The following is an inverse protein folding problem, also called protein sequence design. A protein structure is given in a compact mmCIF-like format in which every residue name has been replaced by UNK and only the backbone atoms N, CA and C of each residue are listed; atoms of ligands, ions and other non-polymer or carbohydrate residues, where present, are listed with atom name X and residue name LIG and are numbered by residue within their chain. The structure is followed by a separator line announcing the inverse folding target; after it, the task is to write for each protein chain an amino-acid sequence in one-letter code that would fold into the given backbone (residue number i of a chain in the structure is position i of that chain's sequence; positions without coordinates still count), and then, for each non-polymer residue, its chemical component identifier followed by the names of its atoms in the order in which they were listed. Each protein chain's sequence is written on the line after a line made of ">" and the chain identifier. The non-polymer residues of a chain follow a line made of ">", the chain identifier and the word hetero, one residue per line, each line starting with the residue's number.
data_IF_871601842003
#
_entry.id   IF_871601842003
#
_cell.length_a   1.000
_cell.length_b   1.000
_cell.length_c   1.000
_cell.angle_alpha   90.00
_cell.angle_beta   90.00
_cell.angle_gamma   90.00
#
_symmetry.space_group_name_H-M   'P 1'
#
loop_
_entity.id
_entity.type
_entity.pdbx_description
1 polymer ?
#
# COMPACT_ATOMS: atom_id res chain seq x y z
N UNK A 1 34.43 49.12 -41.91
CA UNK A 1 33.69 49.59 -40.71
C UNK A 1 32.40 49.51 -40.57
N UNK A 2 31.90 47.83 -40.55
CA UNK A 2 30.18 47.34 -40.60
C UNK A 2 29.91 46.08 -40.36
N UNK A 3 29.05 45.98 -39.42
CA UNK A 3 28.40 44.35 -38.86
C UNK A 3 29.08 43.94 -37.97
N UNK A 4 28.26 43.28 -37.03
CA UNK A 4 27.06 43.29 -36.98
C UNK A 4 26.31 42.89 -35.56
N UNK A 5 25.09 43.47 -35.00
CA UNK A 5 24.69 43.20 -33.50
C UNK A 5 24.57 41.63 -33.95
N UNK A 6 24.92 40.60 -32.36
CA UNK A 6 24.20 39.68 -31.83
C UNK A 6 23.43 39.87 -30.70
N UNK A 7 22.17 39.77 -31.22
CA UNK A 7 20.96 40.38 -30.20
C UNK A 7 20.47 38.48 -29.96
N UNK A 8 21.34 38.58 -27.99
CA UNK A 8 20.86 37.05 -27.76
C UNK A 8 18.86 36.25 -27.18
N UNK A 9 18.52 36.13 -28.17
CA UNK A 9 17.10 35.71 -28.10
C UNK A 9 17.17 34.67 -26.67
N UNK A 10 16.48 34.74 -25.84
CA UNK A 10 16.45 33.69 -24.52
C UNK A 10 15.16 33.15 -24.93
N UNK A 11 15.38 31.91 -25.66
CA UNK A 11 14.26 31.15 -25.23
C UNK A 11 13.61 30.45 -24.82
N UNK A 12 12.56 31.34 -23.43
CA UNK A 12 11.55 31.04 -22.68
C UNK A 12 10.82 29.42 -22.44
N UNK A 13 11.47 28.57 -22.35
CA UNK A 13 10.66 27.66 -21.92
C UNK A 13 9.16 26.87 -21.04
N UNK A 14 8.25 27.15 -21.46
CA UNK A 14 7.21 27.67 -20.94
C UNK A 14 7.10 25.74 -20.77
N UNK A 15 6.89 25.76 -19.06
CA UNK A 15 5.91 24.24 -18.36
C UNK A 15 4.85 23.99 -18.59
N UNK A 16 5.07 22.76 -19.14
CA UNK A 16 4.26 22.18 -19.67
C UNK A 16 3.74 21.47 -18.53
N UNK A 17 2.28 21.98 -17.63
CA UNK A 17 1.49 21.49 -16.48
C UNK A 17 0.76 20.23 -17.55
N UNK A 18 0.91 18.83 -17.08
CA UNK A 18 0.47 17.85 -17.41
C UNK A 18 -0.65 17.62 -16.01
N UNK A 19 -1.68 18.35 -15.99
CA UNK A 19 -2.62 17.65 -15.08
C UNK A 19 -3.00 16.54 -15.68
N UNK A 20 -2.62 15.31 -15.47
CA UNK A 20 -3.15 14.05 -15.46
C UNK A 20 -4.36 13.58 -14.82
N UNK A 21 -5.34 14.15 -15.44
CA UNK A 21 -7.01 13.29 -14.92
C UNK A 21 -6.79 12.24 -14.58
N UNK A 22 -6.72 11.83 -13.25
CA UNK A 22 -6.75 9.96 -13.11
C UNK A 22 -8.00 9.72 -13.48
N UNK A 23 -7.88 8.84 -14.72
CA UNK A 23 -9.61 8.31 -14.85
C UNK A 23 -10.30 7.94 -13.41
N UNK A 24 -11.36 8.03 -12.96
CA UNK A 24 -11.64 6.89 -12.03
C UNK A 24 -12.48 6.05 -12.55
N UNK A 25 -11.87 4.63 -11.80
CA UNK A 25 -12.14 3.54 -12.46
C UNK A 25 -14.21 3.55 -12.11
N UNK A 26 -15.09 3.16 -12.67
CA UNK A 26 -16.27 3.28 -12.29
C UNK A 26 -16.35 2.48 -11.07
N UNK A 27 -17.14 3.38 -9.84
CA UNK A 27 -17.07 2.73 -8.39
C UNK A 27 -18.21 1.77 -8.47
N UNK A 28 -18.09 0.44 -7.98
CA UNK A 28 -18.77 -0.41 -8.11
C UNK A 28 -20.20 -0.09 -7.27
N UNK A 29 -21.59 -0.04 -8.14
CA UNK A 29 -22.86 0.45 -7.65
C UNK A 29 -23.10 0.04 -6.59
N UNK A 30 -22.37 -0.98 -6.25
CA UNK A 30 -22.89 -1.61 -4.98
C UNK A 30 -22.62 -1.18 -3.91
N UNK A 31 -23.82 -1.07 -2.49
CA UNK A 31 -23.61 -0.06 -1.68
C UNK A 31 -22.45 -0.31 -0.70
N UNK A 32 -21.75 0.69 0.01
CA UNK A 32 -21.04 0.80 0.90
C UNK A 32 -21.23 -0.30 1.77
N UNK A 33 -20.27 -1.01 2.96
CA UNK A 33 -20.91 -2.18 3.74
C UNK A 33 -20.71 -1.25 5.42
N UNK A 34 -21.46 -1.61 6.39
CA UNK A 34 -21.53 -1.28 7.77
C UNK A 34 -22.14 -0.11 7.52
N UNK A 35 -23.01 0.62 6.80
CA UNK A 35 -24.28 1.09 7.28
C UNK A 35 -25.11 1.07 8.45
N UNK A 36 -25.37 1.72 9.25
CA UNK A 36 -25.87 1.62 10.57
C UNK A 36 -25.32 1.10 11.63
N UNK A 37 -24.01 0.81 11.72
CA UNK A 37 -23.23 0.50 12.76
C UNK A 37 -22.27 1.10 13.27
N UNK A 38 -22.12 1.01 14.50
CA UNK A 38 -21.53 2.05 15.59
C UNK A 38 -20.23 2.07 15.22
N UNK A 39 -19.37 0.33 15.29
CA UNK A 39 -18.34 -0.42 15.36
C UNK A 39 -18.41 -1.86 14.53
N UNK A 40 -17.20 -1.59 13.87
CA UNK A 40 -16.86 -3.05 13.24
C UNK A 40 -15.53 -3.80 13.66
N UNK A 41 -15.46 -5.11 13.57
CA UNK A 41 -14.51 -6.14 14.50
C UNK A 41 -13.26 -5.97 12.54
N UNK A 42 -11.90 -6.04 13.07
CA UNK A 42 -11.26 -5.90 11.80
C UNK A 42 -11.06 -7.47 10.93
N UNK A 43 -12.09 -8.54 11.70
CA UNK A 43 -12.70 -9.94 10.91
C UNK A 43 -13.62 -9.09 9.55
N UNK A 44 -14.46 -8.30 10.26
CA UNK A 44 -15.72 -7.91 9.00
C UNK A 44 -15.22 -6.86 8.02
N UNK A 45 -13.78 -6.23 8.50
CA UNK A 45 -13.08 -4.93 7.34
C UNK A 45 -12.77 -6.06 6.54
N UNK A 46 -11.67 -7.03 6.61
CA UNK A 46 -11.33 -7.99 5.45
C UNK A 46 -12.27 -8.77 4.48
N UNK A 47 -13.23 -9.27 5.77
CA UNK A 47 -14.56 -9.65 4.52
C UNK A 47 -15.24 -8.69 3.58
N UNK A 48 -15.18 -8.17 4.22
CA UNK A 48 -15.57 -6.06 2.90
C UNK A 48 -14.41 -6.37 2.23
N UNK A 49 -13.12 -6.15 2.71
CA UNK A 49 -11.87 -6.09 1.74
C UNK A 49 -11.81 -7.20 0.73
N UNK A 50 -12.42 -8.65 1.08
CA UNK A 50 -12.50 -9.67 0.48
C UNK A 50 -13.37 -9.88 -0.78
N UNK A 51 -14.31 -9.27 -0.46
CA UNK A 51 -15.45 -8.91 -1.90
C UNK A 51 -15.65 -8.15 -2.48
N UNK A 52 -13.91 -7.40 -2.70
CA UNK A 52 -13.89 -6.26 -3.75
C UNK A 52 -12.63 -7.58 -4.40
N UNK A 53 -11.93 -8.25 -4.38
CA UNK A 53 -11.10 -8.91 -4.85
C UNK A 53 -11.29 -9.61 -6.23
N UNK A 54 -12.84 -9.96 -6.67
CA UNK A 54 -13.00 -10.30 -8.03
C UNK A 54 -12.86 -9.08 -8.78
N UNK A 55 -13.35 -8.42 -8.53
CA UNK A 55 -13.50 -6.85 -8.86
C UNK A 55 -12.00 -6.64 -9.35
N UNK A 56 -11.17 -6.00 -8.77
CA UNK A 56 -9.40 -6.26 -8.68
C UNK A 56 -9.23 -6.94 -9.19
N UNK A 57 -9.09 -8.39 -9.33
CA UNK A 57 -8.65 -9.82 -10.17
C UNK A 57 -9.31 -9.42 -11.54
N UNK A 58 -10.25 -8.82 -11.86
CA UNK A 58 -10.64 -8.30 -13.48
C UNK A 58 -9.52 -7.01 -14.07
N UNK A 59 -9.55 -6.37 -13.06
CA UNK A 59 -8.78 -5.11 -13.61
C UNK A 59 -7.73 -5.02 -14.42
N UNK A 60 -7.51 -4.90 -16.00
CA UNK A 60 -6.42 -5.00 -16.93
C UNK A 60 -4.79 -4.45 -15.83
N UNK A 61 -4.79 -3.22 -15.10
CA UNK A 61 -3.66 -2.85 -14.66
C UNK A 61 -3.65 -3.72 -13.56
N UNK A 62 -4.59 -4.77 -12.71
CA UNK A 62 -3.51 -5.70 -11.73
C UNK A 62 -2.96 -6.95 -12.84
N UNK A 63 -3.86 -7.19 -13.78
CA UNK A 63 -3.39 -7.99 -14.55
C UNK A 63 -1.71 -8.04 -15.54
N UNK A 64 -1.60 -6.83 -15.09
CA UNK A 64 -0.65 -6.26 -16.24
C UNK A 64 0.89 -6.49 -14.95
N UNK A 65 0.42 -6.05 -13.99
CA UNK A 65 1.67 -5.80 -12.46
C UNK A 65 1.55 -7.25 -12.33
N UNK A 66 0.40 -8.65 -12.22
CA UNK A 66 0.85 -9.48 -12.26
C UNK A 66 1.59 -10.17 -12.96
N UNK A 67 1.59 -10.08 -14.63
CA UNK A 67 2.68 -10.67 -15.63
C UNK A 67 3.86 -9.71 -15.58
N UNK A 68 4.24 -8.29 -14.99
CA UNK A 68 5.24 -8.48 -14.76
C UNK A 68 5.86 -9.24 -13.62
N UNK A 69 5.30 -9.62 -12.23
CA UNK A 69 5.99 -9.99 -11.58
C UNK A 69 6.16 -11.56 -12.28
N UNK A 70 5.47 -12.05 -12.53
CA UNK A 70 5.25 -13.37 -13.67
C UNK A 70 6.82 -13.93 -14.31
N UNK A 71 6.64 -12.66 -15.60
CA UNK A 71 7.99 -12.51 -16.18
C UNK A 71 9.38 -12.41 -15.32
N UNK A 72 9.33 -12.03 -14.40
CA UNK A 72 10.53 -11.45 -13.72
C UNK A 72 11.42 -12.55 -12.96
N UNK A 73 10.03 -13.84 -12.27
CA UNK A 73 10.41 -14.42 -11.84
C UNK A 73 10.49 -15.95 -12.39
N UNK A 74 10.25 -16.17 -14.15
CA UNK A 74 10.42 -17.02 -15.20
C UNK A 74 8.72 -17.99 -14.65
N UNK A 75 7.43 -16.86 -13.96
CA UNK A 75 6.99 -18.01 -13.43
C UNK A 75 5.96 -18.89 -14.55
N UNK A 76 5.05 -19.36 -13.85
CA UNK A 76 3.66 -20.11 -15.49
C UNK A 76 2.68 -19.38 -15.13
N UNK A 77 1.56 -19.20 -15.83
CA UNK A 77 0.54 -18.87 -15.53
C UNK A 77 -0.05 -20.25 -14.51
N UNK A 78 -0.86 -19.23 -12.97
CA UNK A 78 -1.88 -20.08 -12.02
C UNK A 78 -2.25 -19.21 -11.28
N UNK A 79 -3.73 -19.43 -11.73
CA UNK A 79 -4.87 -19.10 -11.04
C UNK A 79 -4.79 -18.85 -9.54
N UNK A 80 -4.28 -19.81 -8.89
CA UNK A 80 -4.03 -19.88 -7.34
C UNK A 80 -3.34 -18.94 -7.16
N UNK A 81 -2.01 -18.71 -7.37
CA UNK A 81 -1.14 -17.97 -7.65
C UNK A 81 -1.21 -16.78 -7.48
N UNK A 82 -2.06 -16.40 -8.85
CA UNK A 82 -2.95 -15.15 -9.20
C UNK A 82 -3.86 -14.47 -8.23
N UNK A 83 -4.99 -15.24 -7.95
CA UNK A 83 -5.60 -14.75 -6.50
C UNK A 83 -4.59 -14.15 -5.10
N UNK A 84 -3.71 -14.93 -4.65
CA UNK A 84 -2.20 -14.63 -3.78
C UNK A 84 -1.85 -12.86 -4.17
N UNK A 85 -1.50 -13.42 -5.20
CA UNK A 85 -0.93 -11.83 -5.55
C UNK A 85 -1.57 -10.66 -5.83
N UNK A 86 -3.01 -10.85 -5.67
CA UNK A 86 -4.41 -9.78 -6.11
C UNK A 86 -4.34 -9.62 -4.66
N UNK A 87 -4.22 -10.70 -3.52
CA UNK A 87 -4.13 -10.27 -2.03
C UNK A 87 -3.43 -9.69 -1.67
N UNK A 88 -2.16 -10.20 -1.88
CA UNK A 88 -0.92 -9.32 -1.71
C UNK A 88 -0.64 -7.67 -1.85
N UNK A 89 -1.19 -7.91 -2.93
CA UNK A 89 -1.07 -6.50 -3.94
C UNK A 89 -2.21 -5.13 -3.47
N UNK A 90 -3.41 -5.99 -3.15
CA UNK A 90 -4.25 -5.28 -1.66
C UNK A 90 -3.70 -4.81 -0.77
N UNK A 91 -3.25 -5.95 -0.11
CA UNK A 91 -2.60 -5.84 1.20
C UNK A 91 -1.69 -4.69 1.02
N UNK A 92 -0.94 -4.61 0.46
CA UNK A 92 0.40 -3.74 -0.08
C UNK A 92 0.14 -2.47 -0.01
N UNK A 93 -1.21 -2.15 -0.77
CA UNK A 93 -1.65 -0.85 -1.28
C UNK A 93 -2.63 -0.28 -0.06
N UNK A 94 -3.00 -0.59 0.65
CA UNK A 94 -3.79 -0.46 1.48
C UNK A 94 -2.81 0.26 2.98
N UNK A 95 -1.78 -1.02 3.24
CA UNK A 95 -1.11 -0.69 4.72
C UNK A 95 0.14 -0.07 4.43
N UNK A 96 0.39 0.55 2.59
CA UNK A 96 2.14 0.96 2.74
C UNK A 96 1.38 2.20 3.55
N UNK A 97 2.64 3.48 3.54
CA UNK A 97 3.15 4.48 3.82
C UNK A 97 2.50 5.59 2.72
N UNK A 98 1.69 6.30 2.58
CA UNK A 98 0.95 7.29 2.03
C UNK A 98 -0.10 6.28 0.89
N UNK A 99 -0.59 4.70 1.53
CA UNK A 99 -1.41 4.01 0.69
C UNK A 99 -2.78 4.31 0.87
N UNK A 100 -3.76 3.37 0.44
CA UNK A 100 -4.72 3.60 0.72
C UNK A 100 -5.80 4.14 1.69
N UNK A 101 -4.97 3.55 2.91
CA UNK A 101 -5.59 3.87 4.40
C UNK A 101 -5.09 5.12 4.88
N UNK A 102 -3.98 6.04 4.52
CA UNK A 102 -3.69 7.48 4.89
C UNK A 102 -2.51 7.12 6.36
N UNK A 103 -2.03 5.69 6.08
CA UNK A 103 -0.48 5.37 6.85
C UNK A 103 0.63 6.87 6.76
N UNK A 104 0.56 7.54 7.44
CA UNK A 104 1.82 8.40 7.51
C UNK A 104 2.85 7.17 8.59
N UNK A 105 4.13 7.06 7.75
CA UNK A 105 5.73 7.16 8.29
C UNK A 105 6.40 8.05 9.41
N UNK A 106 6.53 7.47 10.28
CA UNK A 106 7.52 8.24 11.25
C UNK A 106 8.22 7.11 12.01
N UNK A 107 9.68 7.31 12.20
CA UNK A 107 10.08 6.66 13.37
C UNK A 107 9.59 6.85 14.83
N UNK A 108 9.07 5.64 15.08
CA UNK A 108 8.28 5.18 16.26
C UNK A 108 9.35 4.23 17.78
N UNK A 109 10.22 3.94 17.53
CA UNK A 109 11.34 3.17 18.10
C UNK A 109 10.70 1.75 18.53
N UNK A 110 9.55 1.84 18.21
CA UNK A 110 8.70 0.17 18.52
C UNK A 110 9.53 -1.14 18.15
N UNK A 111 8.18 -2.35 18.20
CA UNK A 111 8.98 -3.49 17.91
C UNK A 111 8.03 -3.73 16.61
N UNK A 112 7.99 -4.66 16.02
CA UNK A 112 7.00 -4.96 14.44
C UNK A 112 6.30 -5.25 14.82
N UNK A 113 5.08 -4.42 15.11
CA UNK A 113 3.69 -4.62 15.57
C UNK A 113 2.79 -3.97 15.62
N UNK A 114 1.64 -4.54 14.72
CA UNK A 114 0.22 -3.71 14.23
C UNK A 114 -0.22 -3.13 15.44
N UNK A 115 -0.52 -3.14 16.62
CA UNK A 115 -0.87 -3.14 17.84
C UNK A 115 -1.65 -1.64 18.02
N UNK A 116 -0.04 -0.78 17.68
CA UNK A 116 -0.19 1.12 17.70
C UNK A 116 -1.56 0.96 16.79
N UNK A 117 -0.77 0.72 15.63
CA UNK A 117 -1.86 1.49 14.25
C UNK A 117 -3.55 0.84 14.66
N UNK A 118 -3.79 -0.23 15.04
CA UNK A 118 -5.25 -0.44 15.56
C UNK A 118 -6.03 0.23 16.67
N UNK A 119 -4.89 0.37 17.46
CA UNK A 119 -5.31 1.59 18.50
C UNK A 119 -5.67 3.14 18.00
N UNK A 120 -4.65 3.54 17.23
CA UNK A 120 -5.11 4.75 16.81
C UNK A 120 -6.37 4.93 15.68
N UNK A 121 -7.00 3.72 15.02
CA UNK A 121 -7.76 4.02 14.47
C UNK A 121 -9.20 3.45 15.46
N UNK A 122 -9.37 2.95 16.32
CA UNK A 122 -9.81 2.73 17.40
C UNK A 122 -10.69 4.32 18.33
N UNK A 123 -8.64 4.78 18.38
CA UNK A 123 -9.20 6.17 19.36
C UNK A 123 -9.83 7.23 18.10
N UNK A 124 -9.54 7.16 16.75
CA UNK A 124 -10.23 8.19 15.98
C UNK A 124 -11.25 8.29 15.83
N UNK A 125 -11.53 9.68 16.67
CA UNK A 125 -12.81 10.70 16.66
C UNK A 125 -13.32 11.37 15.52
N UNK A 126 -14.40 10.36 14.89
CA UNK A 126 -14.79 10.64 13.53
C UNK A 126 -16.08 10.57 13.33
N UNK A 127 -17.07 11.80 12.89
CA UNK A 127 -17.62 11.95 11.79
C UNK A 127 -16.88 11.76 11.13
N UNK A 128 -16.67 10.67 10.02
CA UNK A 128 -16.44 10.17 8.19
C UNK A 128 -16.82 10.97 8.08
N UNK A 129 -15.46 11.97 7.95
CA UNK A 129 -15.14 13.10 6.69
C UNK A 129 -14.33 12.51 5.43
N UNK A 130 -15.32 13.01 4.21
CA UNK A 130 -15.01 12.71 3.07
C UNK A 130 -14.61 13.88 2.58
N UNK A 131 -12.92 13.75 1.94
CA UNK A 131 -12.57 12.43 1.53
C UNK A 131 -11.53 11.97 3.19
N UNK A 132 -10.97 11.09 3.28
CA UNK A 132 -10.28 10.69 4.69
C UNK A 132 -9.36 11.55 4.93
N UNK A 133 -8.81 11.99 6.04
CA UNK A 133 -7.78 12.51 6.34
C UNK A 133 -6.86 12.10 6.01
N UNK A 134 -5.31 12.96 5.51
CA UNK A 134 -4.08 12.99 5.23
C UNK A 134 -3.35 11.60 5.94
N UNK A 135 -3.71 11.33 7.32
CA UNK A 135 -2.90 10.76 8.18
C UNK A 135 -4.16 10.06 9.00
N UNK A 136 -4.47 8.69 8.89
CA UNK A 136 -5.47 8.02 9.82
C UNK A 136 -4.37 7.32 10.86
N UNK A 137 -3.25 6.73 10.81
CA UNK A 137 -2.47 6.79 11.97
C UNK A 137 -1.03 6.64 11.52
N UNK A 138 0.15 6.61 12.46
CA UNK A 138 1.55 6.97 11.76
C UNK A 138 1.95 5.85 12.61
N UNK A 139 2.84 5.16 12.01
CA UNK A 139 3.88 3.89 11.73
C UNK A 139 5.28 3.93 11.59
N UNK A 140 6.22 3.24 11.97
CA UNK A 140 7.55 3.08 11.52
C UNK A 140 6.77 1.83 10.24
N UNK A 141 8.47 1.52 9.75
CA UNK A 141 8.28 0.89 8.59
C UNK A 141 7.90 -0.96 9.55
N UNK A 142 8.66 -0.91 10.34
CA UNK A 142 7.96 -2.61 11.08
C UNK A 142 7.01 -2.61 11.86
N UNK A 143 6.19 -1.19 11.90
CA UNK A 143 4.90 -1.81 12.43
C UNK A 143 4.33 -1.95 10.81
N UNK A 144 4.29 -0.54 9.81
CA UNK A 144 3.51 -0.99 8.57
C UNK A 144 3.80 -2.61 8.15
N UNK A 145 5.06 -3.04 8.37
CA UNK A 145 5.35 -4.33 7.50
C UNK A 145 4.55 -5.62 8.44
N UNK A 146 4.33 -5.03 9.80
CA UNK A 146 3.47 -5.99 10.53
C UNK A 146 2.53 -5.90 10.21
N UNK A 147 1.66 -5.17 9.66
CA UNK A 147 0.08 -4.61 9.36
C UNK A 147 0.15 -5.28 8.20
N UNK A 148 0.76 -4.78 7.56
CA UNK A 148 0.90 -5.25 5.53
C UNK A 148 0.71 -7.32 6.25
N UNK A 149 1.52 -7.76 6.76
CA UNK A 149 1.41 -9.02 6.86
C UNK A 149 -0.28 -9.75 7.57
N UNK A 150 -0.61 -8.97 8.83
CA UNK A 150 -1.90 -9.04 8.98
C UNK A 150 -2.98 -8.92 8.37
N UNK A 151 -2.91 -8.13 7.63
CA UNK A 151 -4.12 -7.81 6.20
C UNK A 151 -4.23 -8.86 5.20
N UNK A 152 -2.44 -9.17 4.80
CA UNK A 152 -2.57 -10.25 4.10
C UNK A 152 -2.84 -11.17 4.42
N UNK A 153 -3.00 -12.15 5.62
CA UNK A 153 -3.33 -13.37 6.38
C UNK A 153 -4.87 -13.11 6.29
N UNK A 154 -5.15 -11.82 6.75
CA UNK A 154 -6.95 -11.52 7.09
C UNK A 154 -7.49 -11.64 5.90
N UNK A 155 -7.12 -11.45 4.36
CA UNK A 155 -7.21 -11.49 3.20
C UNK A 155 -7.73 -13.10 2.63
N UNK A 156 -7.12 -13.90 3.57
CA UNK A 156 -6.79 -15.54 3.10
C UNK A 156 -5.74 -16.14 1.85
N UNK A 157 -4.62 -15.73 2.41
CA UNK A 157 -3.81 -16.12 1.63
C UNK A 157 -3.81 -17.77 1.54
N UNK A 158 -3.55 -18.65 0.25
CA UNK A 158 -3.63 -19.81 -0.21
C UNK A 158 -2.05 -20.65 0.78
N UNK A 159 -2.58 -21.72 1.59
CA UNK A 159 -1.12 -22.47 2.09
C UNK A 159 0.31 -22.38 1.15
N UNK A 160 0.41 -21.89 0.09
CA UNK A 160 1.50 -22.00 -0.99
C UNK A 160 2.42 -20.72 -0.84
N UNK A 161 1.73 -19.43 0.02
CA UNK A 161 2.03 -17.90 0.20
C UNK A 161 2.54 -18.15 1.60
N UNK A 162 3.66 -17.73 1.98
CA UNK A 162 4.40 -17.04 3.22
C UNK A 162 4.40 -15.72 3.21
N UNK A 163 3.90 -15.24 4.16
CA UNK A 163 4.04 -13.80 4.38
C UNK A 163 4.95 -13.79 5.82
N UNK A 164 6.10 -12.55 5.77
CA UNK A 164 6.90 -12.71 7.15
C UNK A 164 7.78 -11.00 6.71
N UNK A 165 8.41 -11.01 7.74
CA UNK A 165 9.67 -9.98 7.94
C UNK A 165 10.98 -10.40 8.14
N UNK A 166 11.70 -9.33 6.83
CA UNK A 166 13.08 -9.67 6.90
C UNK A 166 13.31 -8.70 8.24
N UNK A 167 13.80 -8.97 9.14
CA UNK A 167 14.07 -8.68 10.12
C UNK A 167 15.01 -9.68 11.07
N UNK A 168 15.46 -9.46 12.36
CA UNK A 168 16.19 -7.54 12.16
C UNK A 168 16.89 -7.46 10.96
N UNK A 169 17.12 -5.97 10.90
CA UNK A 169 17.92 -5.46 10.06
C UNK A 169 18.57 -3.80 10.76
N UNK A 170 19.83 -3.73 10.91
CA UNK A 170 20.35 -2.74 11.72
C UNK A 170 19.44 -0.80 11.22
N UNK A 171 18.69 -1.28 10.37
CA UNK A 171 18.31 -0.16 9.71
C UNK A 171 17.01 0.60 8.73
N UNK A 172 16.18 -1.02 8.64
CA UNK A 172 14.68 -1.16 8.58
C UNK A 172 14.27 -2.55 7.94
N UNK A 173 12.92 -2.61 8.29
CA UNK A 173 12.29 -4.12 8.50
C UNK A 173 11.42 -3.80 7.24
N UNK A 174 11.50 -4.73 6.45
CA UNK A 174 10.78 -5.11 5.27
C UNK A 174 9.66 -6.37 4.77
N UNK A 175 8.48 -6.26 4.85
CA UNK A 175 7.63 -7.31 4.50
C UNK A 175 8.00 -8.18 3.87
N UNK A 176 7.89 -9.69 3.55
CA UNK A 176 7.96 -10.63 2.09
C UNK A 176 6.97 -11.55 1.91
N UNK A 177 6.77 -11.69 0.68
CA UNK A 177 5.64 -12.73 0.62
C UNK A 177 6.49 -13.71 -0.37
N UNK A 178 6.77 -14.35 0.14
CA UNK A 178 7.28 -15.97 -0.55
C UNK A 178 6.48 -17.22 -0.87
N UNK A 179 7.01 -17.97 -1.77
CA UNK A 179 5.99 -18.83 -2.55
C UNK A 179 7.10 -20.06 -3.17
N UNK A 180 6.87 -21.14 -2.97
CA UNK A 180 7.50 -21.80 -4.36
C UNK A 180 7.09 -22.20 -5.75
N UNK A 181 7.96 -21.50 -6.50
CA UNK A 181 7.99 -22.26 -7.89
C UNK A 181 7.03 -23.34 -8.28
N UNK A 182 6.66 -24.15 -9.54
CA UNK A 182 6.69 -25.43 -9.72
C UNK A 182 7.88 -26.26 -9.97
N UNK A 183 9.18 -25.55 -10.12
CA UNK A 183 10.47 -26.20 -10.00
C UNK A 183 11.07 -26.12 -8.77
N UNK A 184 10.48 -26.06 -7.70
CA UNK A 184 10.56 -26.23 -6.29
C UNK A 184 11.41 -24.64 -6.00
N UNK A 185 11.53 -23.70 -6.95
CA UNK A 185 12.85 -22.34 -6.72
C UNK A 185 11.99 -21.82 -5.46
N UNK A 186 11.95 -21.29 -4.16
CA UNK A 186 11.53 -20.26 -3.58
C UNK A 186 11.63 -19.04 -4.28
N UNK A 187 10.18 -18.14 -4.59
CA UNK A 187 10.45 -16.76 -4.62
C UNK A 187 10.63 -16.09 -3.59
N UNK A 188 10.81 -15.02 -3.49
CA UNK A 188 10.79 -13.76 -2.33
C UNK A 188 10.20 -12.53 -3.03
N UNK A 189 9.17 -12.10 -2.97
CA UNK A 189 9.03 -11.10 -3.32
C UNK A 189 8.62 -9.69 -2.23
N UNK A 190 9.26 -8.63 -2.60
CA UNK A 190 9.59 -7.34 -1.84
C UNK A 190 8.49 -6.91 -1.47
N UNK A 191 8.05 -6.38 -0.25
CA UNK A 191 6.57 -5.60 0.06
C UNK A 191 7.66 -3.96 0.61
N UNK A 192 7.33 -3.56 -0.12
CA UNK A 192 7.99 -2.10 0.43
C UNK A 192 7.31 -0.83 1.39
N UNK A 193 6.59 -1.35 2.43
CA UNK A 193 5.58 -0.73 3.03
C UNK A 193 6.02 0.73 3.41
N UNK A 194 7.28 1.01 3.30
CA UNK A 194 7.56 2.74 3.63
C UNK A 194 8.70 3.08 2.30
N UNK A 195 8.57 4.38 2.27
CA UNK A 195 9.04 5.34 1.14
C UNK A 195 11.15 4.83 1.72
N UNK A 196 11.15 4.66 2.74
CA UNK A 196 12.36 4.82 2.67
C UNK A 196 13.14 4.00 1.17
N UNK A 197 12.78 2.88 0.98
CA UNK A 197 13.34 2.50 -0.52
C UNK A 197 12.30 2.78 -1.79
N UNK A 198 11.96 3.89 -1.79
CA UNK A 198 10.74 4.17 -2.45
C UNK A 198 11.09 5.25 -4.00
N UNK A 199 11.65 5.20 -4.42
CA UNK A 199 11.76 5.92 -5.51
C UNK A 199 10.03 6.19 -6.74
N UNK A 200 10.10 7.03 -7.48
CA UNK A 200 8.79 7.13 -8.40
C UNK A 200 8.54 5.87 -9.03
N UNK A 201 9.67 4.96 -9.16
CA UNK A 201 9.00 4.04 -9.84
C UNK A 201 8.77 2.30 -9.33
N UNK A 202 9.33 2.24 -7.92
CA UNK A 202 9.25 1.40 -6.99
C UNK A 202 8.35 1.09 -6.40
N UNK A 203 7.82 -0.26 -6.35
CA UNK A 203 6.10 -1.34 -5.88
C UNK A 203 6.86 -2.17 -5.34
N UNK A 204 6.06 -3.15 -5.39
CA UNK A 204 6.01 -4.76 -4.71
C UNK A 204 6.96 -4.87 -5.90
N UNK A 205 7.53 -6.03 -4.98
CA UNK A 205 8.83 -6.67 -6.26
C UNK A 205 10.28 -5.66 -6.62
N UNK A 206 10.54 -4.97 -5.81
CA UNK A 206 11.30 -3.95 -5.95
C UNK A 206 12.58 -4.66 -5.74
N UNK A 207 13.85 -4.00 -6.67
CA UNK A 207 14.96 -4.30 -6.64
C UNK A 207 16.17 -3.33 -5.57
N UNK A 208 15.57 -2.35 -5.19
CA UNK A 208 16.06 -1.78 -4.19
C UNK A 208 16.71 -2.59 -2.91
N UNK A 209 16.20 -3.76 -2.32
CA UNK A 209 16.23 -4.84 -1.18
C UNK A 209 16.67 -5.69 -2.10
N UNK A 210 17.62 -6.36 -1.52
CA UNK A 210 17.97 -8.17 -1.96
C UNK A 210 17.01 -8.65 -0.70
N UNK A 211 15.89 -9.82 -1.58
CA UNK A 211 15.38 -10.11 0.00
C UNK A 211 15.88 -11.58 0.29
N UNK A 212 17.38 -11.74 -0.56
CA UNK A 212 18.38 -12.88 0.36
C UNK A 212 19.59 -12.66 0.58
N UNK A 213 19.76 -11.13 1.43
CA UNK A 213 20.71 -10.58 1.82
C UNK A 213 20.04 -11.39 3.51
N UNK A 214 19.29 -11.71 3.45
CA UNK A 214 18.90 -12.63 4.75
C UNK A 214 18.32 -14.08 4.55
N UNK A 215 19.08 -14.82 5.22
CA UNK A 215 18.65 -16.39 4.78
C UNK A 215 17.22 -16.75 5.64
N UNK A 216 16.66 -15.81 6.55
CA UNK A 216 15.66 -16.21 7.54
C UNK A 216 14.79 -15.59 6.59
N UNK A 217 13.08 -15.70 6.81
CA UNK A 217 12.16 -14.88 6.91
C UNK A 217 11.22 -15.31 8.04
N UNK A 218 11.10 -14.09 9.08
CA UNK A 218 10.47 -14.37 9.92
C UNK A 218 9.02 -13.95 10.09
N UNK A 219 8.32 -15.58 10.06
CA UNK A 219 7.18 -15.75 9.97
C UNK A 219 6.03 -14.78 10.88
N UNK A 220 5.03 -14.04 10.32
CA UNK A 220 4.23 -13.26 11.05
C UNK A 220 3.06 -13.62 11.71
N UNK A 221 3.25 -14.35 12.54
CA UNK A 221 2.01 -14.99 12.90
C UNK A 221 0.88 -14.69 13.90
N UNK A 222 1.42 -13.28 14.25
CA UNK A 222 0.69 -12.51 15.70
C UNK A 222 -0.49 -12.46 14.92
N UNK A 223 -1.63 -12.04 16.11
CA UNK A 223 -3.16 -11.78 15.43
C UNK A 223 -3.35 -10.35 16.11
N UNK A 224 -2.62 -9.33 15.96
CA UNK A 224 -2.48 -8.31 16.47
C UNK A 224 -3.95 -7.53 16.49
N UNK A 225 -4.88 -7.61 15.05
CA UNK A 225 -5.89 -7.32 14.99
C UNK A 225 -7.03 -8.10 15.37
N UNK A 226 -6.66 -9.66 16.11
CA UNK A 226 -7.65 -10.21 16.63
C UNK A 226 -9.00 -9.40 17.87
N UNK A 227 -9.07 -8.79 18.59
CA UNK A 227 -9.35 -8.04 19.24
C UNK A 227 -10.06 -6.23 18.52
N UNK A 228 -9.20 -6.00 17.76
CA UNK A 228 -9.48 -4.49 17.11
C UNK A 228 -10.86 -4.39 16.80
N UNK A 229 -11.67 -3.35 17.46
CA UNK A 229 -12.70 -2.47 17.01
C UNK A 229 -12.40 -1.38 16.35
N UNK A 230 -12.81 -1.29 14.82
CA UNK A 230 -12.96 0.46 14.68
C UNK A 230 -14.13 0.95 14.51
N UNK A 231 -14.16 2.16 14.85
CA UNK A 231 -15.32 2.94 14.04
C UNK A 231 -15.72 2.74 12.62
N UNK A 232 -16.99 2.05 13.01
CA UNK A 232 -17.65 1.54 11.44
C UNK A 232 -17.56 3.11 10.68
N UNK A 233 -17.72 4.08 10.43
CA UNK A 233 -17.33 5.24 9.66
C UNK A 233 -16.02 4.89 9.06
N UNK A 234 -14.94 4.53 9.79
CA UNK A 234 -14.04 4.33 9.51
C UNK A 234 -13.41 3.62 8.46
N UNK A 235 -14.08 2.46 8.74
CA UNK A 235 -13.86 1.55 8.05
C UNK A 235 -14.78 0.93 6.74
N UNK A 236 -15.76 1.63 6.85
CA UNK A 236 -16.48 1.89 5.63
C UNK A 236 -15.51 2.80 4.90
N UNK A 237 -14.91 3.69 4.69
CA UNK A 237 -14.05 4.64 3.98
C UNK A 237 -12.88 4.15 3.88
N UNK A 238 -12.22 2.80 4.54
CA UNK A 238 -11.45 2.10 3.63
C UNK A 238 -11.62 1.25 2.96
N UNK A 239 -12.92 0.71 2.89
CA UNK A 239 -13.44 0.01 1.99
C UNK A 239 -13.86 0.70 0.78
N UNK A 240 -14.45 2.07 0.59
CA UNK A 240 -14.64 3.17 0.03
C UNK A 240 -12.99 3.71 -1.29
N UNK A 241 -11.89 3.70 -0.11
CA UNK A 241 -10.98 4.05 -0.97
C UNK A 241 -10.32 2.95 -2.18
N UNK A 242 -10.36 1.46 -1.55
CA UNK A 242 -10.26 0.43 -2.25
C UNK A 242 -11.00 0.12 -3.64
N UNK A 243 -12.22 0.48 -3.68
CA UNK A 243 -13.22 0.69 -4.54
C UNK A 243 -12.81 2.00 -5.69
N UNK A 244 -12.13 3.06 -4.83
CA UNK A 244 -12.18 4.00 -5.87
C UNK A 244 -10.65 3.71 -6.27
N UNK A 245 -9.93 3.19 -6.16
CA UNK A 245 -8.40 3.37 -6.38
C UNK A 245 -7.89 2.02 -6.57
N UNK A 246 -8.00 1.10 -5.97
CA UNK A 246 -6.98 0.27 -5.72
C UNK A 246 -6.79 -0.77 -7.14
N UNK A 247 -7.86 -0.61 -7.78
CA UNK A 247 -7.76 -0.80 -9.21
C UNK A 247 -6.59 -0.22 -10.42
N UNK A 248 -6.26 0.67 -9.87
CA UNK A 248 -5.82 2.02 -10.68
C UNK A 248 -3.96 1.30 -10.91
N UNK A 249 -3.08 1.92 -12.16
CA UNK A 249 -2.24 1.21 -12.05
C UNK A 249 -0.82 1.60 -11.30
N UNK A 250 0.27 1.09 -11.25
CA UNK A 250 1.33 1.39 -10.55
C UNK A 250 1.39 2.29 -10.16
N UNK A 251 1.74 3.59 -11.35
CA UNK A 251 2.13 5.53 -11.69
C UNK A 251 0.56 5.84 -10.87
N UNK A 252 -0.48 5.13 -11.04
CA UNK A 252 -1.69 6.22 -10.45
C UNK A 252 -1.41 6.01 -9.18
N UNK A 253 -1.42 4.82 -8.70
CA UNK A 253 -1.24 4.64 -7.79
C UNK A 253 0.04 4.94 -6.68
N UNK A 254 0.92 5.41 -7.37
CA UNK A 254 2.43 6.09 -7.08
C UNK A 254 2.51 7.86 -6.93
N UNK A 255 1.42 7.68 -7.89
CA UNK A 255 1.26 9.53 -7.65
C UNK A 255 0.35 9.63 -6.92
N UNK A 256 -0.55 9.21 -5.99
CA UNK A 256 -1.55 9.17 -5.26
C UNK A 256 -0.72 9.17 -3.98
N UNK A 257 0.17 8.30 -3.47
CA UNK A 257 1.24 7.75 -2.43
C UNK A 257 1.81 9.14 -2.29
N UNK A 258 2.76 9.86 -3.29
CA UNK A 258 3.37 10.75 -3.47
C UNK A 258 2.60 12.05 -2.89
N UNK A 259 1.40 12.13 -3.52
CA UNK A 259 0.35 13.49 -2.81
C UNK A 259 0.38 13.18 -2.00
N UNK A 260 -0.39 12.40 -1.37
CA UNK A 260 -0.91 12.16 -0.01
C UNK A 260 0.13 12.31 1.18
N UNK A 261 1.43 11.74 0.90
CA UNK A 261 2.50 12.26 1.81
C UNK A 261 3.12 13.61 1.79
N UNK A 262 2.71 14.05 0.48
CA UNK A 262 3.16 15.65 0.41
C UNK A 262 2.31 16.45 1.21
N UNK A 263 1.43 16.09 1.39
CA UNK A 263 -0.22 16.72 2.18
C UNK A 263 0.68 16.36 3.97
N UNK A 264 0.73 15.27 3.72
CA UNK A 264 1.09 14.54 5.29
C UNK A 264 2.34 15.85 6.15
N UNK A 265 3.61 16.15 5.16
CA UNK A 265 4.71 16.83 5.58
C UNK A 265 4.13 17.77 5.73
N UNK A 266 3.25 18.56 4.96
CA UNK A 266 2.89 20.29 4.84
C UNK A 266 1.78 20.21 6.39
N UNK A 267 1.20 19.10 6.28
CA UNK A 267 0.28 19.14 7.99
C UNK A 267 1.33 19.03 8.65
N UNK A 268 2.30 18.27 8.49
CA UNK A 268 3.68 18.12 10.18
C UNK A 268 3.70 19.41 10.58
N UNK A 269 4.06 20.60 8.86
CA UNK A 269 5.23 21.62 9.45
C UNK A 269 4.07 22.69 9.90
N UNK A 270 2.81 22.83 9.36
CA UNK A 270 1.89 24.01 9.53
C UNK A 270 1.88 23.12 11.14
N UNK A 271 1.69 22.11 11.46
CA UNK A 271 1.68 22.04 13.29
C UNK A 271 2.85 22.42 14.22
N UNK A 272 3.75 23.06 13.21
CA UNK A 272 5.18 23.69 13.91
C UNK A 272 5.36 25.12 14.28
N UNK A 273 4.15 25.65 13.90
CA UNK A 273 4.28 27.04 14.02
C UNK A 273 3.49 27.60 15.27
N UNK A 274 3.05 27.21 16.56
CA UNK A 274 2.49 27.48 17.35
C UNK A 274 3.08 27.10 18.78
#
# INVERSE_FOLDING_TARGET
>A
MSAADVSTAAAATTPVARSASIASVPASGAPLPFEGLREVGAGALFDALSAELPALAAAPAVREDWRRLRLRHALPEDDALYADFVRVRLAFEVTRAGGLWGLEWRITDRQPRSDAVWTQWRAADAPAADPLPATTAVAECDELSALFAVVAHGLGLSRRSRVGLLWPTANHTVAVWAFDAPDGREVRVVAPTSQIFLDSVQSLDTDAFDPWAQKTIHDYVRRDAAQARLPAPLARRFVAEVRRSAALSRGELQALRNRREYDQRRAASAGREH
#
